data_IF_015414614752
#
_entry.id   IF_015414614752
#
_cell.length_a   1.000
_cell.length_b   1.000
_cell.length_c   1.000
_cell.angle_alpha   90.00
_cell.angle_beta   90.00
_cell.angle_gamma   90.00
#
_symmetry.space_group_name_H-M   'P 1'
#
loop_
_entity.id
_entity.type
_entity.pdbx_description
1 polymer ?
#
# COMPACT_ATOMS: atom_id res chain seq x y z
N UNK A 1 -1.39 12.88 -12.47
CA UNK A 1 -1.24 13.33 -11.29
C UNK A 1 -0.48 12.48 -10.81
N UNK A 2 0.23 12.72 -10.00
CA UNK A 2 0.76 11.71 -8.76
C UNK A 2 0.24 11.68 -7.60
N UNK A 3 0.04 10.53 -6.99
CA UNK A 3 -1.08 10.46 -6.35
C UNK A 3 -0.35 11.03 -4.42
N UNK A 4 -0.68 11.87 -4.06
CA UNK A 4 -0.38 12.54 -2.91
C UNK A 4 -0.46 11.81 -1.69
N UNK A 5 -0.04 10.67 -1.28
CA UNK A 5 0.36 10.00 -0.06
C UNK A 5 0.64 10.60 1.48
N UNK A 6 -0.44 10.57 2.28
CA UNK A 6 -0.07 10.72 3.55
C UNK A 6 1.20 10.11 3.99
N UNK A 7 2.02 10.94 5.26
CA UNK A 7 3.21 9.74 5.62
C UNK A 7 2.72 8.56 6.15
N UNK A 8 1.79 8.81 6.71
CA UNK A 8 1.29 7.23 6.96
C UNK A 8 1.17 6.38 6.31
N UNK A 9 0.24 6.67 5.20
CA UNK A 9 -0.16 6.01 4.01
C UNK A 9 1.11 5.37 3.30
N UNK A 10 2.40 5.80 3.30
CA UNK A 10 3.67 5.57 2.84
C UNK A 10 4.39 4.53 3.71
N UNK A 11 4.41 4.79 4.73
CA UNK A 11 4.47 3.98 5.64
C UNK A 11 3.97 2.60 5.36
N UNK A 12 3.03 2.71 5.48
CA UNK A 12 2.08 1.37 4.97
C UNK A 12 2.53 0.79 3.95
N UNK A 13 2.67 1.15 2.69
CA UNK A 13 3.07 0.94 1.88
C UNK A 13 3.73 0.28 1.34
N UNK A 14 5.01 0.83 2.47
CA UNK A 14 6.62 0.57 2.54
C UNK A 14 6.56 -1.49 3.19
N UNK A 15 5.41 -1.27 4.20
CA UNK A 15 5.47 -2.61 4.52
C UNK A 15 5.06 -4.04 3.50
N UNK A 16 4.06 -3.40 2.53
CA UNK A 16 3.55 -4.41 1.25
C UNK A 16 4.97 -4.77 0.22
N UNK A 17 6.03 -4.22 0.63
CA UNK A 17 7.17 -4.58 -0.55
C UNK A 17 7.31 -5.99 -1.02
N UNK A 18 7.20 -6.69 0.56
CA UNK A 18 7.17 -7.99 0.26
C UNK A 18 6.10 -9.21 0.27
N UNK A 19 4.89 -8.25 0.33
CA UNK A 19 3.71 -8.57 0.36
C UNK A 19 3.37 -9.51 1.86
N UNK A 20 2.04 -8.68 2.31
CA UNK A 20 1.66 -8.88 3.97
C UNK A 20 0.37 -9.35 3.92
N UNK A 21 -0.09 -10.08 4.76
CA UNK A 21 -1.60 -10.89 5.93
C UNK A 21 -1.67 -9.60 6.27
N UNK A 22 -2.32 -8.66 6.72
CA UNK A 22 -3.22 -7.92 7.25
C UNK A 22 -4.15 -8.71 7.56
N UNK A 23 -3.71 -7.97 9.33
CA UNK A 23 -5.04 -8.73 10.31
C UNK A 23 -5.48 -7.47 11.71
N UNK A 24 -4.48 -6.33 11.12
CA UNK A 24 -4.92 -5.17 12.21
C UNK A 24 -5.49 -4.67 10.97
N UNK A 25 -6.95 -3.79 11.90
CA UNK A 25 -7.72 -2.94 11.62
C UNK A 25 -7.68 -1.50 10.65
N UNK A 26 -6.92 -0.77 11.64
CA UNK A 26 -5.83 0.55 11.12
C UNK A 26 -5.24 0.54 9.97
N UNK A 27 -4.66 -0.48 9.42
CA UNK A 27 -3.71 -0.89 8.62
C UNK A 27 -4.46 -1.33 7.34
N UNK A 28 -5.34 -2.00 7.37
CA UNK A 28 -6.45 -2.70 6.36
C UNK A 28 -7.15 -1.47 5.90
N UNK A 29 -8.07 -0.38 6.71
CA UNK A 29 -8.44 1.11 6.80
C UNK A 29 -7.31 1.73 5.80
N UNK A 30 -6.35 1.61 6.12
CA UNK A 30 -4.77 2.66 5.58
C UNK A 30 -4.76 2.15 3.81
N UNK A 31 -4.79 0.68 3.54
CA UNK A 31 -5.12 0.05 2.44
C UNK A 31 -6.16 0.04 1.63
N UNK A 32 -7.06 0.28 1.80
CA UNK A 32 -8.25 0.74 1.57
C UNK A 32 -8.72 2.20 1.35
N UNK A 33 -7.95 3.15 1.73
CA UNK A 33 -8.09 4.13 1.75
C UNK A 33 -7.10 4.80 0.35
N UNK A 34 -5.84 3.83 0.21
CA UNK A 34 -4.71 3.64 -0.71
C UNK A 34 -5.65 3.05 -1.53
N UNK A 35 -6.05 2.27 -1.78
CA UNK A 35 -6.34 1.61 -3.34
C UNK A 35 -7.55 2.67 -3.63
N UNK A 36 -8.44 3.22 -2.75
CA UNK A 36 -9.05 4.15 -3.31
C UNK A 36 -8.72 5.93 -3.69
N UNK A 37 -7.31 6.27 -3.38
CA UNK A 37 -7.23 7.62 -3.67
C UNK A 37 -6.36 6.94 -4.97
N UNK A 38 -5.50 6.16 -4.42
CA UNK A 38 -4.73 5.76 -5.69
C UNK A 38 -4.81 4.06 -6.00
N UNK A 39 -5.95 3.91 -7.03
CA UNK A 39 -6.07 2.85 -7.42
C UNK A 39 -5.00 2.57 -8.76
N UNK A 40 -4.55 0.77 -8.55
CA UNK A 40 -3.12 0.33 -9.13
C UNK A 40 -2.01 0.77 -8.25
N UNK A 41 -1.97 1.17 -6.85
CA UNK A 41 -0.56 0.97 -6.01
C UNK A 41 -0.32 -0.08 -5.48
N UNK A 42 -1.52 -0.95 -5.09
CA UNK A 42 -1.92 -1.76 -4.27
C UNK A 42 -2.63 -2.91 -4.61
N UNK A 43 -1.65 -3.89 -4.78
CA UNK A 43 -3.20 -5.07 -4.88
C UNK A 43 -3.75 -6.23 -3.88
N UNK A 44 -4.95 -6.19 -3.37
CA UNK A 44 -5.90 -6.76 -2.48
C UNK A 44 -6.09 -8.54 -3.08
N UNK A 45 -5.24 -9.34 -2.43
CA UNK A 45 -5.37 -10.57 -2.94
C UNK A 45 -6.32 -11.22 -1.47
N UNK A 46 -7.49 -11.73 -2.24
CA UNK A 46 -8.94 -12.15 -1.86
C UNK A 46 -9.01 -12.09 -0.08
N UNK A 47 -10.02 -11.74 0.63
CA UNK A 47 -10.22 -12.16 1.27
C UNK A 47 -10.57 -13.15 2.11
N UNK A 48 -9.29 -13.99 2.87
CA UNK A 48 -9.85 -15.26 3.18
C UNK A 48 -10.54 -15.26 4.96
N UNK A 49 -12.09 -15.02 4.91
CA UNK A 49 -12.79 -14.87 5.94
C UNK A 49 -14.07 -14.52 5.55
N UNK A 50 -15.30 -14.47 6.89
CA UNK A 50 -16.39 -14.28 6.19
C UNK A 50 -16.11 -12.79 6.95
N UNK A 51 -17.14 -11.56 5.87
CA UNK A 51 -17.18 -10.26 6.51
C UNK A 51 -17.29 -9.88 7.98
N UNK A 52 -17.37 -10.77 8.47
CA UNK A 52 -18.01 -10.25 10.53
C UNK A 52 -16.70 -10.64 10.96
N UNK A 53 -15.36 -11.33 10.29
CA UNK A 53 -14.19 -11.21 11.10
C UNK A 53 -13.18 -10.60 10.93
N UNK A 54 -12.64 -10.17 11.75
CA UNK A 54 -11.54 -9.11 12.02
C UNK A 54 -11.01 -9.01 10.06
N UNK A 55 -10.68 -7.77 9.46
CA UNK A 55 -10.37 -7.74 8.25
C UNK A 55 -8.86 -8.65 8.14
N UNK A 56 -9.11 -9.83 7.74
CA UNK A 56 -7.93 -10.60 7.12
C UNK A 56 -8.18 -10.59 5.75
N UNK A 57 -6.92 -10.29 5.17
CA UNK A 57 -6.64 -10.27 3.41
C UNK A 57 -4.87 -10.19 3.03
N UNK A 58 -4.91 -10.49 2.07
CA UNK A 58 -3.46 -10.20 1.38
C UNK A 58 -3.53 -9.31 0.67
N UNK A 59 -2.43 -8.35 1.09
CA UNK A 59 -1.81 -7.50 0.39
C UNK A 59 -0.86 -7.03 -0.33
N UNK A 60 -0.01 -7.23 -1.40
CA UNK A 60 0.90 -6.73 -2.16
C UNK A 60 0.67 -5.63 -2.92
N UNK A 61 2.73 -5.03 -3.28
CA UNK A 61 2.83 -3.65 -3.68
C UNK A 61 2.78 -3.84 -5.36
N UNK A 62 2.19 -3.18 -5.70
CA UNK A 62 2.07 -3.48 -7.35
C UNK A 62 3.11 -3.18 -7.94
N UNK A 63 3.98 -3.19 -9.42
CA UNK A 63 4.33 -2.73 -10.07
C UNK A 63 4.55 -0.75 -9.89
N UNK A 64 3.41 -0.28 -9.99
CA UNK A 64 2.73 1.41 -9.75
C UNK A 64 3.40 1.51 -8.63
N UNK A 65 2.68 0.75 -7.60
CA UNK A 65 3.44 0.98 -5.89
C UNK A 65 4.85 1.09 -5.66
N UNK A 66 5.74 -0.11 -6.74
CA UNK A 66 6.97 0.30 -6.48
C UNK A 66 8.12 0.99 -6.52
N UNK A 67 7.39 1.58 -7.73
CA UNK A 67 7.81 3.18 -9.10
C UNK A 67 7.50 4.07 -7.94
N UNK A 68 6.37 4.31 -7.81
CA UNK A 68 6.33 5.71 -6.49
C UNK A 68 7.22 5.74 -5.48
N UNK A 69 7.20 4.30 -4.71
CA UNK A 69 8.48 4.13 -3.51
C UNK A 69 9.55 4.65 -4.39
N UNK A 70 9.70 4.09 -5.13
CA UNK A 70 10.79 4.51 -5.50
C UNK A 70 11.37 6.05 -5.86
N UNK A 71 10.25 6.25 -6.49
CA UNK A 71 10.53 7.98 -6.92
C UNK A 71 10.78 8.65 -5.48
N UNK A 72 10.16 8.21 -4.48
CA UNK A 72 10.14 8.91 -2.88
C UNK A 72 11.42 8.74 -2.34
N UNK A 73 11.61 7.34 -2.93
CA UNK A 73 13.50 7.45 -2.37
C UNK A 73 14.61 7.56 -2.64
N UNK A 74 14.11 8.33 -4.30
CA UNK A 74 14.95 9.32 -5.36
C UNK A 74 15.27 10.41 -4.78
N UNK A 75 15.78 10.87 -3.35
CA UNK A 75 16.17 12.63 -3.42
C UNK A 75 17.18 13.13 -3.90
N UNK A 76 18.34 12.39 -4.34
CA UNK A 76 19.22 12.83 -5.22
C UNK A 76 19.95 12.02 -5.84
N UNK A 77 19.42 11.51 -6.91
CA UNK A 77 20.44 11.40 -8.30
C UNK A 77 20.34 12.13 -9.06
N UNK A 78 19.40 13.35 -9.32
CA UNK A 78 19.78 14.21 -9.81
C UNK A 78 20.54 15.69 -10.15
N UNK A 79 21.46 15.12 -9.18
CA UNK A 79 22.90 16.38 -8.56
C UNK A 79 23.93 15.85 -8.84
N UNK A 80 24.11 14.93 -9.85
CA UNK A 80 25.51 14.10 -10.10
C UNK A 80 26.19 14.34 -11.60
#
# INVERSE_FOLDING_TARGET
MEPKLTSQQISVLRTLYGGENITNENKARIIREIDAQAPGLVVIASQIGPARTKPRFGAVLSREGRRYLAALDAPDRAKK
#
